data_IF_624625508719
#
_entry.id   IF_624625508719
#
_cell.length_a   1.000
_cell.length_b   1.000
_cell.length_c   1.000
_cell.angle_alpha   90.00
_cell.angle_beta   90.00
_cell.angle_gamma   90.00
#
_symmetry.space_group_name_H-M   'P 1'
#
loop_
_entity.id
_entity.type
_entity.pdbx_description
1 polymer ?
#
# COMPACT_ATOMS: atom_id res chain seq x y z
N UNK A 1 0.69 7.41 -4.30
CA UNK A 1 1.75 6.93 -4.64
C UNK A 1 2.17 6.05 -5.00
N UNK A 2 2.96 6.22 -6.09
CA UNK A 2 3.64 4.59 -6.49
C UNK A 2 5.07 4.55 -6.51
N UNK A 3 5.96 3.55 -6.00
CA UNK A 3 7.63 3.74 -6.01
C UNK A 3 7.63 2.59 -6.77
N UNK A 4 8.52 3.09 -7.95
CA UNK A 4 8.90 1.51 -8.63
C UNK A 4 10.55 1.29 -8.52
N UNK A 5 10.17 0.21 -8.06
CA UNK A 5 11.66 -1.07 -7.81
C UNK A 5 12.26 -0.15 -6.26
N UNK A 6 11.38 -0.19 -5.34
CA UNK A 6 11.85 0.04 -4.15
C UNK A 6 12.90 -1.15 -3.35
N UNK A 7 13.33 -0.44 -2.67
CA UNK A 7 14.61 -0.64 -1.67
C UNK A 7 13.99 -1.86 -0.80
N UNK A 8 14.64 -2.82 -0.06
CA UNK A 8 14.37 -3.16 0.88
C UNK A 8 13.06 -3.03 1.54
N UNK A 9 11.84 -3.64 0.48
CA UNK A 9 10.86 -3.91 1.41
C UNK A 9 10.68 -5.19 2.10
N UNK A 10 9.80 -5.18 3.79
CA UNK A 10 10.13 -5.51 4.75
C UNK A 10 8.72 -6.14 5.07
N UNK A 11 8.66 -6.88 5.30
CA UNK A 11 6.79 -7.33 6.27
C UNK A 11 7.00 -8.41 7.20
N UNK A 12 7.51 -7.90 8.38
CA UNK A 12 7.89 -8.17 9.63
C UNK A 12 9.44 -8.39 9.85
N UNK A 13 9.94 -9.60 9.83
CA UNK A 13 11.37 -10.35 9.97
C UNK A 13 11.32 -10.48 8.31
N UNK A 14 10.48 -10.75 7.49
CA UNK A 14 10.47 -11.15 6.11
C UNK A 14 11.06 -10.01 5.03
N UNK A 15 12.29 -10.49 4.31
CA UNK A 15 12.42 -9.57 3.35
C UNK A 15 11.90 -9.87 1.91
N UNK A 16 11.04 -9.32 1.14
CA UNK A 16 10.17 -9.09 0.16
C UNK A 16 11.46 -9.15 -1.19
N UNK A 17 11.89 -9.73 -1.77
CA UNK A 17 12.66 -9.94 -2.95
C UNK A 17 11.96 -9.69 -4.29
N UNK A 18 12.81 -8.82 -5.44
CA UNK A 18 12.42 -9.07 -6.58
C UNK A 18 11.04 -8.39 -6.88
N UNK A 19 10.63 -7.02 -5.83
CA UNK A 19 9.45 -6.46 -5.88
C UNK A 19 9.83 -4.94 -7.16
N UNK A 20 8.71 -4.88 -7.63
CA UNK A 20 8.66 -4.49 -9.11
C UNK A 20 8.00 -2.80 -8.62
N UNK A 21 7.10 -2.77 -8.09
CA UNK A 21 6.75 -1.42 -7.30
C UNK A 21 5.62 -1.85 -6.27
N UNK A 22 5.67 -0.45 -5.50
CA UNK A 22 4.55 -0.62 -4.09
C UNK A 22 3.90 0.70 -4.27
N UNK A 23 2.62 0.49 -4.70
CA UNK A 23 1.54 1.35 -4.58
C UNK A 23 0.77 2.00 -3.33
N UNK A 24 0.73 3.40 -2.64
CA UNK A 24 0.36 3.30 -1.50
C UNK A 24 -1.20 4.54 -1.45
N UNK A 25 -2.02 4.27 -1.82
CA UNK A 25 -3.16 4.68 -1.48
C UNK A 25 -4.21 4.89 -0.38
N UNK A 26 -4.29 6.54 -0.08
CA UNK A 26 -5.44 6.85 0.56
C UNK A 26 -6.59 6.56 -0.14
N UNK A 27 -7.89 6.32 0.67
CA UNK A 27 -8.93 6.20 0.11
C UNK A 27 -10.49 6.33 0.94
N UNK A 28 -11.61 7.41 0.61
CA UNK A 28 -12.35 7.08 1.80
C UNK A 28 -13.76 5.82 1.95
N UNK A 29 -13.33 5.62 2.93
CA UNK A 29 -14.15 4.27 2.91
C UNK A 29 -15.57 4.69 3.26
N UNK A 30 -15.87 6.44 3.75
CA UNK A 30 -17.16 6.82 3.80
C UNK A 30 -16.70 7.95 4.02
N UNK A 31 -17.95 8.28 2.97
CA UNK A 31 -17.88 10.16 2.42
C UNK A 31 -19.26 10.27 3.29
N UNK A 32 -19.63 11.69 3.83
CA UNK A 32 -20.70 12.54 3.91
C UNK A 32 -20.62 13.43 3.00
N UNK A 33 -21.88 13.62 2.13
CA UNK A 33 -22.09 14.84 0.85
C UNK A 33 -23.24 15.29 1.21
N UNK A 34 -23.05 16.49 0.62
CA UNK A 34 -24.43 17.82 0.81
C UNK A 34 -24.66 18.29 -0.69
N UNK A 35 -25.80 18.28 -1.33
CA UNK A 35 -25.63 18.97 -1.94
C UNK A 35 -26.54 20.20 -1.94
N UNK A 36 -26.82 21.77 -2.72
CA UNK A 36 -27.93 22.53 -2.38
C UNK A 36 -29.15 22.20 -3.59
N UNK A 37 -30.13 22.96 -3.87
CA UNK A 37 -31.12 23.25 -4.72
C UNK A 37 -30.88 23.66 -6.09
N UNK A 38 -29.33 24.54 -6.32
CA UNK A 38 -29.24 25.08 -6.85
C UNK A 38 -28.32 24.90 -8.02
N UNK A 39 -27.94 23.21 -7.77
CA UNK A 39 -27.32 22.70 -9.13
C UNK A 39 -26.32 21.35 -9.04
N UNK A 40 -25.69 20.95 -9.91
CA UNK A 40 -25.51 19.52 -9.62
C UNK A 40 -23.86 19.03 -9.09
N UNK A 41 -23.33 20.30 -8.52
CA UNK A 41 -22.14 20.50 -7.66
C UNK A 41 -22.29 20.61 -5.91
N UNK A 42 -21.44 19.34 -5.57
CA UNK A 42 -21.82 19.11 -4.40
C UNK A 42 -21.13 20.95 -3.40
N UNK A 43 -22.31 20.97 -2.66
CA UNK A 43 -21.66 22.01 -1.35
C UNK A 43 -20.93 22.09 -0.35
N UNK A 44 -20.72 20.24 0.23
CA UNK A 44 -19.76 19.84 1.36
C UNK A 44 -19.64 18.56 1.13
N UNK A 45 -19.04 18.19 1.63
CA UNK A 45 -18.33 16.65 1.67
C UNK A 45 -17.23 16.71 2.65
N UNK A 46 -17.36 15.83 3.48
CA UNK A 46 -16.56 15.45 4.55
C UNK A 46 -16.24 13.78 4.26
N UNK A 47 -14.83 13.55 4.80
CA UNK A 47 -14.51 11.90 4.77
C UNK A 47 -14.08 11.07 6.07
N UNK A 48 -15.37 11.00 6.64
CA UNK A 48 -15.62 10.63 7.81
C UNK A 48 -14.68 9.37 8.32
N UNK A 49 -14.72 7.96 7.37
CA UNK A 49 -13.62 7.29 7.30
C UNK A 49 -12.47 6.91 6.20
N UNK A 50 -11.61 6.55 6.82
CA UNK A 50 -10.39 6.56 5.59
C UNK A 50 -9.60 5.43 5.74
N UNK A 51 -9.36 4.92 4.69
CA UNK A 51 -8.44 3.58 4.71
C UNK A 51 -7.36 3.67 3.44
N UNK A 52 -5.95 3.20 4.29
CA UNK A 52 -4.59 3.12 3.21
C UNK A 52 -4.69 1.91 2.98
N UNK A 53 -4.36 1.63 1.20
CA UNK A 53 -4.08 0.50 0.94
C UNK A 53 -2.45 0.66 0.16
N UNK A 54 -1.88 -0.62 0.68
CA UNK A 54 -0.64 -0.82 0.10
C UNK A 54 -0.75 -1.70 -1.16
N UNK A 55 -0.33 -1.84 -2.04
CA UNK A 55 -0.33 -2.85 -2.99
C UNK A 55 1.31 -2.93 -3.12
N UNK A 56 1.48 -4.16 -3.26
CA UNK A 56 3.25 -5.14 -3.13
C UNK A 56 2.93 -5.81 -4.89
N UNK A 57 3.32 -5.08 -5.82
CA UNK A 57 3.90 -5.75 -7.54
C UNK A 57 5.49 -6.71 -7.19
N UNK A 58 5.19 -7.82 -6.69
CA UNK A 58 6.33 -9.15 -6.94
C UNK A 58 6.69 -9.54 -7.86
N UNK A 59 7.55 -9.91 -8.61
CA UNK A 59 7.77 -11.26 -9.37
C UNK A 59 8.38 -12.10 -8.87
N UNK A 60 7.44 -13.32 -9.75
CA UNK A 60 7.96 -14.24 -8.61
C UNK A 60 8.51 -15.87 -9.72
N UNK A 61 9.38 -16.85 -9.14
CA UNK A 61 8.99 -17.76 -9.68
C UNK A 61 8.08 -18.35 -10.46
N UNK A 62 8.19 -19.38 -11.28
CA UNK A 62 7.17 -19.70 -12.45
C UNK A 62 6.01 -20.38 -11.92
N UNK A 63 6.12 -21.36 -10.17
CA UNK A 63 5.32 -22.46 -9.63
C UNK A 63 5.50 -21.72 -8.10
N UNK A 64 5.95 -20.64 -8.03
CA UNK A 64 5.67 -20.52 -6.36
C UNK A 64 4.69 -19.41 -6.42
N UNK A 65 4.01 -20.16 -5.28
CA UNK A 65 2.74 -20.02 -4.82
C UNK A 65 2.83 -19.76 -3.28
N UNK A 66 3.91 -19.65 -2.66
CA UNK A 66 4.36 -19.60 -1.33
C UNK A 66 4.09 -17.74 -1.31
N UNK A 67 3.42 -17.00 -0.33
CA UNK A 67 3.17 -15.90 0.74
C UNK A 67 2.51 -15.47 1.08
N UNK A 68 2.43 -14.40 1.83
CA UNK A 68 1.91 -14.24 3.04
C UNK A 68 0.62 -14.66 3.03
N UNK A 69 0.05 -14.85 4.50
CA UNK A 69 -0.94 -15.37 5.04
C UNK A 69 -2.00 -14.66 4.73
N UNK A 70 -3.21 -14.49 5.02
CA UNK A 70 -4.52 -13.89 5.08
C UNK A 70 -4.70 -13.50 6.54
N UNK A 71 -4.80 -11.91 6.81
CA UNK A 71 -4.69 -11.84 8.04
C UNK A 71 -3.59 -11.68 8.81
N UNK A 72 -2.38 -12.03 8.98
CA UNK A 72 -1.02 -11.37 8.46
C UNK A 72 -0.81 -10.03 9.14
N UNK A 73 -0.56 -9.33 10.48
CA UNK A 73 -0.10 -8.19 10.67
C UNK A 73 1.55 -8.33 11.28
N UNK A 74 1.99 -7.20 10.21
CA UNK A 74 3.34 -7.04 11.01
C UNK A 74 3.64 -5.73 10.15
N UNK A 75 4.43 -5.11 10.54
CA UNK A 75 5.13 -4.12 10.42
C UNK A 75 5.82 -4.30 8.54
N UNK A 76 5.52 -3.14 7.90
CA UNK A 76 5.69 -2.99 6.73
C UNK A 76 6.49 -1.71 6.38
N UNK A 77 7.67 -1.69 5.96
CA UNK A 77 8.28 -0.79 5.31
C UNK A 77 9.01 -0.98 3.94
N UNK A 78 9.25 -0.03 3.54
CA UNK A 78 9.86 -0.07 2.37
C UNK A 78 11.27 1.49 1.79
N UNK A 79 11.91 1.57 1.65
CA UNK A 79 12.49 2.88 0.82
C UNK A 79 12.39 3.07 -0.79
N UNK A 80 12.26 4.48 -0.91
CA UNK A 80 11.84 4.95 -2.14
C UNK A 80 13.03 5.77 -2.50
N UNK A 81 13.34 5.77 -3.55
CA UNK A 81 14.21 6.93 -4.27
C UNK A 81 13.49 7.85 -4.56
N UNK A 82 13.55 8.96 -4.66
CA UNK A 82 12.68 10.06 -5.60
C UNK A 82 13.31 10.63 -7.06
N UNK A 83 14.63 9.79 -7.31
CA UNK A 83 15.49 10.66 -8.52
C UNK A 83 16.95 11.31 -7.71
N UNK A 84 17.51 11.81 -8.70
CA UNK A 84 19.14 11.57 -8.53
C UNK A 84 19.52 12.34 -6.96
N UNK A 85 18.59 13.85 -6.63
CA UNK A 85 19.57 14.29 -5.60
C UNK A 85 18.45 14.24 -4.51
N UNK A 86 16.97 14.10 -4.37
CA UNK A 86 16.42 14.12 -3.23
C UNK A 86 16.47 13.03 -2.19
N UNK A 87 17.38 12.02 -1.76
CA UNK A 87 17.45 11.06 -1.22
C UNK A 87 16.34 10.11 -0.74
N UNK A 88 16.91 9.34 -0.03
CA UNK A 88 16.03 7.91 -0.04
C UNK A 88 14.58 8.57 0.88
N UNK A 89 13.30 7.78 0.64
CA UNK A 89 12.28 7.98 1.71
C UNK A 89 11.82 7.05 2.24
N UNK A 90 12.01 6.89 3.63
CA UNK A 90 11.53 5.60 3.89
C UNK A 90 10.16 5.77 4.73
N UNK A 91 9.33 4.41 4.54
CA UNK A 91 7.49 4.42 4.26
C UNK A 91 7.60 2.96 5.46
N UNK A 92 6.73 3.12 6.59
CA UNK A 92 6.26 2.59 7.36
C UNK A 92 5.09 2.41 7.93
N UNK A 93 4.43 1.55 7.78
CA UNK A 93 3.03 1.04 8.73
C UNK A 93 2.95 -0.38 9.22
N UNK A 94 2.28 -0.65 10.15
CA UNK A 94 1.79 -1.69 10.60
C UNK A 94 0.40 -2.41 9.72
N UNK A 95 0.62 -2.91 8.96
CA UNK A 95 -0.76 -3.63 7.70
C UNK A 95 -1.05 -4.73 8.12
N UNK A 96 -1.91 -5.44 7.37
CA UNK A 96 -2.71 -6.38 7.53
C UNK A 96 -2.69 -7.03 6.33
N UNK A 97 -2.50 -8.23 5.50
CA UNK A 97 -2.72 -8.97 4.96
C UNK A 97 -4.33 -8.88 4.23
N UNK A 98 -4.59 -8.21 3.37
CA UNK A 98 -5.46 -8.83 2.85
C UNK A 98 -6.44 -9.32 1.35
N UNK A 99 -5.19 -8.99 0.53
CA UNK A 99 -5.63 -10.24 -0.92
C UNK A 99 -4.02 -10.58 -0.63
N UNK A 100 -3.72 -11.99 -1.68
CA UNK A 100 -2.94 -12.02 -2.35
C UNK A 100 -3.24 -12.67 -4.05
N UNK A 101 -2.92 -12.30 -4.88
CA UNK A 101 -3.41 -12.59 -6.55
C UNK A 101 -2.12 -12.92 -7.03
N UNK A 102 -2.10 -13.75 -7.28
CA UNK A 102 -0.73 -14.50 -8.42
C UNK A 102 -1.38 -14.77 -9.78
N UNK A 103 -0.61 -14.14 -10.16
CA UNK A 103 -1.08 -14.29 -12.31
C UNK A 103 0.46 -14.60 -12.66
N UNK A 104 0.34 -15.97 -13.31
CA UNK A 104 0.79 -16.79 -14.56
C UNK A 104 0.60 -16.20 -15.83
N UNK A 105 1.62 -16.46 -16.54
CA UNK A 105 1.92 -16.08 -17.83
C UNK A 105 2.94 -16.61 -18.88
N UNK A 106 2.62 -16.29 -20.39
CA UNK A 106 3.66 -16.58 -20.69
C UNK A 106 5.29 -15.73 -20.63
N UNK A 107 4.49 -14.55 -19.85
CA UNK A 107 6.00 -13.44 -19.98
C UNK A 107 6.66 -13.59 -18.59
N UNK A 108 5.58 -14.10 -17.61
CA UNK A 108 6.42 -14.65 -16.49
C UNK A 108 5.22 -14.90 -15.43
N UNK A 109 5.43 -14.78 -14.27
CA UNK A 109 4.81 -14.83 -12.90
C UNK A 109 4.84 -13.43 -12.01
N UNK A 110 3.94 -13.26 -11.62
CA UNK A 110 3.87 -12.17 -10.36
C UNK A 110 2.51 -12.46 -9.37
N UNK A 111 3.23 -11.40 -8.53
CA UNK A 111 2.29 -11.76 -7.06
C UNK A 111 1.42 -10.25 -6.53
N UNK A 112 0.35 -9.97 -6.91
CA UNK A 112 0.03 -8.68 -6.02
C UNK A 112 -0.08 -9.30 -4.88
N UNK A 113 0.61 -7.96 -3.23
CA UNK A 113 0.07 -8.10 -2.45
C UNK A 113 -1.03 -6.91 -2.07
N UNK A 114 -1.90 -7.20 -1.31
CA UNK A 114 -2.66 -5.98 -0.49
C UNK A 114 -2.53 -6.15 0.56
N UNK A 115 -1.98 -4.89 0.92
CA UNK A 115 -1.94 -4.75 2.32
C UNK A 115 -2.84 -3.57 2.91
N UNK A 116 -3.51 -3.57 4.08
CA UNK A 116 -4.17 -2.25 5.08
C UNK A 116 -3.43 -2.34 6.50
N UNK A 117 -3.41 -0.45 5.99
CA UNK A 117 -2.53 0.00 7.04
C UNK A 117 -3.78 -0.19 8.28
N UNK A 118 -3.17 -0.03 9.85
CA UNK A 118 -4.24 -0.04 10.89
C UNK A 118 -3.19 0.98 11.69
N UNK A 119 -4.07 1.46 12.10
CA UNK A 119 -3.65 2.80 13.18
C UNK A 119 -3.90 2.47 14.63
N UNK A 120 -3.06 2.74 15.84
CA UNK A 120 -3.17 1.74 16.98
C UNK A 120 -4.35 2.28 18.18
N UNK A 121 -4.65 3.75 17.45
CA UNK A 121 -5.91 4.41 18.42
C UNK A 121 -7.34 4.94 17.31
N UNK A 122 -6.44 4.78 15.95
CA UNK A 122 -7.45 5.36 14.84
C UNK A 122 -7.70 6.92 14.75
N UNK A 123 -7.00 7.12 15.37
CA UNK A 123 -7.08 8.77 15.27
C UNK A 123 -5.45 9.50 14.59
N UNK A 124 -4.89 8.60 14.79
CA UNK A 124 -3.34 8.70 13.95
C UNK A 124 -3.58 8.14 12.66
N UNK A 125 -3.15 8.54 11.75
CA UNK A 125 -2.65 8.22 10.31
C UNK A 125 -1.62 6.94 10.50
N UNK A 126 -1.58 5.80 9.86
CA UNK A 126 -1.33 4.76 9.80
C UNK A 126 0.44 4.43 9.38
N UNK A 127 0.44 5.52 8.34
CA UNK A 127 1.46 5.84 7.63
C UNK A 127 2.36 6.45 7.80
N UNK A 128 3.85 6.33 7.82
CA UNK A 128 4.67 7.38 8.61
C UNK A 128 5.96 7.18 7.72
N UNK A 129 5.67 8.94 6.65
CA UNK A 129 6.90 8.66 5.68
C UNK A 129 8.11 9.33 6.58
N UNK A 130 9.49 9.25 6.25
CA UNK A 130 10.56 9.74 6.77
C UNK A 130 11.57 10.38 5.63
N UNK A 131 11.75 11.28 5.47
CA UNK A 131 13.83 11.42 4.86
C UNK A 131 14.54 10.88 5.33
N UNK A 132 15.58 10.26 4.48
CA UNK A 132 16.27 9.54 5.20
C UNK A 132 17.89 10.05 4.29
#
# INVERSE_FOLDING_TARGET
MVVLRPDEVSFGSVVWGQVARVSVDRLSSRTIEQWDEFGPHLVFADVVRQRAVIRVTQEIEGDDFDGPTLGDKELFSFYGSSGSDAGRTRVRAVAVVESVLNKVSDFGSSRVITLVAVSDDGSEDPLTVTGV
#
